data_IF_776313439894
#
_entry.id   IF_776313439894
#
_cell.length_a   1.000
_cell.length_b   1.000
_cell.length_c   1.000
_cell.angle_alpha   90.00
_cell.angle_beta   90.00
_cell.angle_gamma   90.00
#
_symmetry.space_group_name_H-M   'P 1'
#
loop_
_entity.id
_entity.type
_entity.pdbx_description
1 polymer ?
#
# COMPACT_ATOMS: atom_id res chain seq x y z
N UNK A 1 -17.09 36.26 -3.87
CA UNK A 1 -17.05 37.09 -3.73
C UNK A 1 -15.48 37.47 -3.71
N UNK A 2 -14.72 37.72 -4.91
CA UNK A 2 -13.96 38.88 -5.23
C UNK A 2 -13.27 38.91 -5.09
N UNK A 3 -11.85 39.17 -4.53
CA UNK A 3 -10.78 40.84 -5.04
C UNK A 3 -10.19 40.15 -5.85
N UNK A 4 -9.64 40.89 -6.75
CA UNK A 4 -8.75 41.00 -7.67
C UNK A 4 -7.21 41.46 -7.81
N UNK A 5 -6.16 40.85 -8.73
CA UNK A 5 -5.66 41.41 -8.97
C UNK A 5 -5.09 43.21 -9.11
N UNK A 6 -3.66 43.27 -9.10
CA UNK A 6 -3.37 44.92 -9.69
C UNK A 6 -2.18 44.59 -10.04
N UNK A 7 -1.52 44.22 -11.25
CA UNK A 7 -0.87 44.67 -12.35
C UNK A 7 0.67 45.10 -12.08
N UNK A 8 1.91 44.88 -12.30
CA UNK A 8 2.71 45.57 -12.58
C UNK A 8 3.91 45.14 -13.53
N UNK A 9 4.19 45.21 -14.50
CA UNK A 9 4.82 45.03 -15.80
C UNK A 9 6.55 44.87 -15.63
N UNK A 10 6.85 43.86 -16.51
CA UNK A 10 7.78 43.33 -17.56
C UNK A 10 9.02 44.35 -17.97
N UNK A 11 10.41 43.79 -18.05
CA UNK A 11 10.87 43.56 -18.86
C UNK A 11 11.54 44.45 -19.68
N UNK A 12 12.91 45.45 -20.06
CA UNK A 12 13.61 45.65 -21.41
C UNK A 12 15.32 45.01 -21.30
N UNK A 13 15.47 44.64 -22.40
CA UNK A 13 16.71 44.56 -22.90
C UNK A 13 17.89 45.62 -23.52
N UNK A 14 19.21 45.65 -23.11
CA UNK A 14 20.32 45.55 -23.39
C UNK A 14 20.32 46.67 -24.95
N UNK A 15 21.41 47.44 -25.05
CA UNK A 15 22.08 47.82 -25.93
C UNK A 15 23.50 48.79 -25.34
N UNK A 16 24.72 48.27 -26.58
CA UNK A 16 26.25 48.79 -26.53
C UNK A 16 26.08 50.27 -27.11
N UNK A 17 26.89 51.12 -26.60
CA UNK A 17 28.14 51.75 -27.14
C UNK A 17 28.86 52.39 -26.17
N UNK A 18 30.58 52.90 -26.11
CA UNK A 18 31.07 53.64 -26.17
C UNK A 18 31.37 54.95 -25.76
N UNK A 19 31.76 55.14 -24.52
CA UNK A 19 33.40 56.34 -24.82
C UNK A 19 33.86 57.08 -23.50
N UNK A 20 35.03 56.91 -23.30
CA UNK A 20 36.04 57.73 -22.20
C UNK A 20 35.83 59.32 -22.12
N UNK A 21 36.57 60.14 -21.64
CA UNK A 21 37.91 60.06 -20.87
C UNK A 21 37.77 61.07 -19.41
N UNK A 22 38.82 60.62 -18.41
CA UNK A 22 39.69 60.74 -17.62
C UNK A 22 39.40 61.83 -16.24
N UNK A 23 39.97 61.29 -14.59
CA UNK A 23 40.93 61.72 -14.36
C UNK A 23 40.54 61.33 -12.57
N UNK A 24 41.67 61.17 -11.91
CA UNK A 24 43.00 61.41 -11.72
C UNK A 24 43.10 60.14 -10.10
N UNK A 25 44.47 60.09 -9.74
CA UNK A 25 45.13 59.52 -8.92
C UNK A 25 44.81 60.08 -7.76
N UNK A 26 45.13 59.10 -6.69
CA UNK A 26 46.29 58.54 -6.52
C UNK A 26 45.88 56.82 -5.63
N UNK A 27 47.00 55.66 -5.88
CA UNK A 27 46.82 55.01 -4.91
C UNK A 27 47.13 55.15 -3.39
N UNK A 28 46.74 54.76 -2.13
CA UNK A 28 47.54 53.76 -0.92
C UNK A 28 47.12 52.56 -0.97
N UNK A 29 48.65 51.80 -1.31
CA UNK A 29 48.50 50.84 -0.92
C UNK A 29 48.68 50.76 0.70
N UNK A 30 47.29 49.65 0.71
CA UNK A 30 47.43 49.16 2.32
C UNK A 30 47.62 47.60 2.10
N UNK A 31 48.75 47.71 2.79
CA UNK A 31 49.12 46.04 3.07
C UNK A 31 47.80 45.03 3.32
N UNK A 32 48.29 44.02 2.59
CA UNK A 32 47.45 42.61 2.51
C UNK A 32 47.21 42.43 4.23
N UNK A 33 45.92 42.05 4.56
CA UNK A 33 45.44 41.17 5.56
C UNK A 33 44.59 39.82 4.56
N UNK A 34 45.70 38.81 3.75
CA UNK A 34 45.21 37.97 3.08
C UNK A 34 45.43 37.07 4.33
N UNK A 35 44.36 35.84 4.43
CA UNK A 35 44.45 34.63 5.20
C UNK A 35 43.13 34.45 6.65
N UNK A 36 42.57 35.37 6.79
CA UNK A 36 41.17 35.49 7.81
C UNK A 36 39.75 34.67 6.97
N UNK A 37 39.99 35.33 5.95
CA UNK A 37 38.29 35.04 5.48
C UNK A 37 38.74 33.66 4.82
N UNK A 38 39.84 32.94 4.33
CA UNK A 38 39.80 31.94 3.43
C UNK A 38 39.65 30.58 4.74
N UNK A 39 40.65 30.89 6.12
CA UNK A 39 40.30 30.38 7.22
C UNK A 39 39.13 29.79 7.73
N UNK A 40 38.35 30.99 7.86
CA UNK A 40 36.94 30.73 7.96
C UNK A 40 36.48 30.33 7.39
N UNK A 41 36.31 30.58 6.52
CA UNK A 41 35.40 29.69 5.27
C UNK A 41 35.69 28.19 5.11
N UNK A 42 36.75 27.51 5.47
CA UNK A 42 37.35 26.24 5.68
C UNK A 42 36.98 25.73 6.78
N UNK A 43 37.10 26.04 7.94
CA UNK A 43 36.33 25.57 9.60
C UNK A 43 34.80 26.10 9.45
N UNK A 44 34.08 27.04 8.81
CA UNK A 44 32.61 27.01 8.61
C UNK A 44 32.11 25.81 7.25
N UNK A 45 32.86 25.16 6.37
CA UNK A 45 32.98 24.34 5.40
C UNK A 45 33.02 23.08 6.50
N UNK A 46 34.12 23.01 7.24
CA UNK A 46 34.47 21.63 7.66
C UNK A 46 33.03 21.53 8.88
N UNK A 47 32.69 22.72 9.77
CA UNK A 47 31.73 22.70 10.59
C UNK A 47 30.31 21.98 10.22
N UNK A 48 29.84 22.47 9.15
CA UNK A 48 28.70 22.22 7.97
C UNK A 48 28.74 20.92 7.76
N UNK A 49 30.30 20.17 7.27
CA UNK A 49 30.46 18.81 6.86
C UNK A 49 30.13 17.74 8.15
N UNK A 50 30.30 17.96 9.46
CA UNK A 50 30.45 17.59 10.74
C UNK A 50 28.71 17.46 10.99
N UNK A 51 28.01 18.38 11.10
CA UNK A 51 26.88 18.60 11.33
C UNK A 51 25.88 17.29 10.47
N UNK A 52 26.22 17.24 8.79
CA UNK A 52 25.58 16.31 8.24
C UNK A 52 25.79 15.48 8.33
N UNK A 53 27.14 14.77 8.90
CA UNK A 53 27.64 13.62 9.12
C UNK A 53 26.84 13.17 10.17
N UNK A 54 26.47 14.42 11.72
CA UNK A 54 25.61 13.70 12.68
C UNK A 54 24.37 12.87 12.12
N UNK A 55 23.62 14.40 11.15
CA UNK A 55 22.51 14.20 10.68
C UNK A 55 22.20 12.63 10.09
N UNK A 56 22.91 12.54 8.80
CA UNK A 56 23.26 11.13 8.33
C UNK A 56 23.66 9.86 9.26
N UNK A 57 24.46 10.12 10.83
CA UNK A 57 24.48 9.14 11.48
C UNK A 57 23.29 8.80 12.40
N UNK A 58 22.20 9.81 12.49
CA UNK A 58 21.00 9.47 12.92
C UNK A 58 19.87 8.77 12.43
N UNK A 59 19.41 8.65 10.96
CA UNK A 59 19.28 8.35 9.92
C UNK A 59 19.63 6.82 9.86
N UNK A 60 20.86 6.57 9.69
CA UNK A 60 21.39 5.32 9.61
C UNK A 60 21.08 4.48 10.87
N UNK A 61 21.80 4.92 12.73
CA UNK A 61 20.91 4.63 13.49
C UNK A 61 19.32 4.31 13.18
N UNK A 62 18.57 4.67 12.98
CA UNK A 62 17.35 4.96 13.01
C UNK A 62 17.08 3.27 11.78
N UNK A 63 17.55 3.27 10.93
CA UNK A 63 17.04 2.78 9.75
C UNK A 63 17.69 1.42 9.94
N UNK A 64 18.86 1.58 10.68
CA UNK A 64 19.47 -0.13 10.51
C UNK A 64 19.72 -0.44 12.37
N UNK A 65 18.64 0.06 12.71
CA UNK A 65 18.98 -0.31 14.55
C UNK A 65 18.92 -1.79 14.62
N UNK A 66 18.17 -2.55 14.14
CA UNK A 66 18.11 -4.20 14.27
C UNK A 66 19.27 -4.64 13.43
N UNK A 67 20.41 -3.75 12.73
CA UNK A 67 21.45 -5.05 12.74
C UNK A 67 22.67 -4.70 13.49
N UNK A 68 22.00 -3.60 14.53
CA UNK A 68 22.79 -3.87 16.02
C UNK A 68 21.98 -4.39 17.44
N UNK A 69 20.70 -4.03 16.98
CA UNK A 69 20.09 -4.01 18.41
C UNK A 69 19.69 -5.67 17.72
N UNK A 70 19.00 -6.59 18.81
CA UNK A 70 18.16 -7.86 18.22
C UNK A 70 16.71 -6.99 18.67
N UNK A 71 15.61 -8.66 17.87
CA UNK A 71 14.32 -7.83 17.68
C UNK A 71 14.00 -8.05 18.83
N UNK A 72 14.37 -8.79 20.29
CA UNK A 72 13.92 -8.33 21.58
C UNK A 72 13.97 -6.94 22.23
N UNK A 73 14.26 -5.99 21.65
CA UNK A 73 15.09 -4.70 21.76
C UNK A 73 13.81 -3.98 20.94
N UNK A 74 13.02 -4.04 20.35
CA UNK A 74 11.99 -3.30 19.38
C UNK A 74 11.15 -2.17 19.96
N UNK A 75 10.92 -2.77 21.29
CA UNK A 75 10.29 -1.35 22.17
C UNK A 75 10.56 -0.68 22.94
N UNK A 76 11.98 -0.58 22.61
CA UNK A 76 13.49 0.46 22.83
C UNK A 76 13.91 1.06 21.89
N UNK A 77 13.42 0.73 20.76
CA UNK A 77 13.69 1.71 19.52
C UNK A 77 13.48 2.75 19.53
N UNK A 78 12.23 2.96 19.55
CA UNK A 78 11.56 4.51 19.76
C UNK A 78 12.27 5.46 20.56
N UNK A 79 12.29 4.95 21.92
CA UNK A 79 13.29 5.60 23.40
C UNK A 79 14.64 5.97 22.45
N UNK A 80 15.60 4.64 22.16
CA UNK A 80 16.82 5.17 22.15
C UNK A 80 16.87 6.00 20.81
N UNK A 81 16.05 5.96 19.68
CA UNK A 81 15.69 6.88 17.84
C UNK A 81 15.56 8.83 19.19
N UNK A 82 14.79 8.55 19.71
CA UNK A 82 14.62 10.18 20.34
C UNK A 82 15.72 10.45 21.17
N UNK A 83 16.16 9.96 21.85
CA UNK A 83 17.11 10.31 22.78
C UNK A 83 18.52 10.54 22.05
N UNK A 84 19.03 9.56 20.87
CA UNK A 84 19.64 10.14 19.59
C UNK A 84 19.47 11.22 19.37
N UNK A 85 18.27 11.70 18.57
CA UNK A 85 17.35 12.37 18.03
C UNK A 85 17.98 13.82 18.93
N UNK A 86 17.39 13.76 20.25
CA UNK A 86 17.86 15.23 21.17
C UNK A 86 18.89 15.09 21.56
N UNK A 87 19.98 14.36 21.51
CA UNK A 87 21.39 14.70 21.24
C UNK A 87 21.96 15.30 20.31
N UNK A 88 21.46 15.05 18.92
CA UNK A 88 21.95 16.03 17.86
C UNK A 88 21.11 17.33 17.58
N UNK A 89 19.91 17.22 17.49
CA UNK A 89 19.04 18.68 17.86
C UNK A 89 20.14 19.65 18.84
N UNK A 90 20.28 19.31 20.11
CA UNK A 90 21.08 20.13 21.03
C UNK A 90 22.66 20.64 20.34
N UNK A 91 23.60 19.81 19.88
CA UNK A 91 24.63 20.04 18.83
C UNK A 91 24.34 20.52 17.81
N UNK A 92 22.95 20.82 17.22
CA UNK A 92 22.57 21.64 16.14
C UNK A 92 21.75 23.20 16.58
N UNK A 93 20.88 23.09 17.91
CA UNK A 93 21.35 24.41 18.29
C UNK A 93 22.52 25.19 19.42
N UNK A 94 23.06 24.71 19.46
CA UNK A 94 24.56 25.24 19.88
C UNK A 94 25.13 25.69 18.20
N UNK A 95 25.11 25.23 17.19
CA UNK A 95 25.94 25.66 16.17
C UNK A 95 24.40 26.76 15.22
N UNK A 96 23.29 27.05 15.76
CA UNK A 96 22.04 27.98 14.52
C UNK A 96 22.68 29.34 14.69
N UNK A 97 23.02 29.92 15.99
CA UNK A 97 23.37 31.31 15.77
C UNK A 97 25.16 31.45 14.93
N UNK A 98 25.93 30.73 14.41
CA UNK A 98 26.68 30.83 13.72
C UNK A 98 26.29 30.96 12.21
N UNK A 99 25.25 29.84 12.03
CA UNK A 99 25.04 29.77 10.57
C UNK A 99 23.57 30.27 9.93
N UNK A 100 22.76 30.81 11.00
CA UNK A 100 21.55 31.18 10.48
C UNK A 100 21.49 32.29 9.04
N UNK A 101 22.35 32.24 8.46
CA UNK A 101 22.61 33.02 7.40
C UNK A 101 23.21 32.60 6.08
N UNK A 102 23.98 31.59 6.47
CA UNK A 102 24.76 30.43 5.76
C UNK A 102 23.78 30.23 4.53
N UNK A 103 23.96 30.55 3.30
CA UNK A 103 23.07 29.54 2.35
C UNK A 103 23.56 28.24 2.44
N UNK A 104 24.68 27.78 2.59
CA UNK A 104 24.98 26.92 2.63
C UNK A 104 24.07 25.85 3.92
N UNK A 105 23.60 26.54 4.69
CA UNK A 105 23.20 26.03 6.33
C UNK A 105 21.59 25.84 5.61
N UNK A 106 20.94 26.94 5.01
CA UNK A 106 19.71 26.40 4.55
C UNK A 106 19.74 26.21 3.00
N UNK A 107 20.77 25.56 2.58
CA UNK A 107 21.09 24.84 1.00
C UNK A 107 21.81 23.67 1.85
N UNK A 108 21.80 22.70 2.27
CA UNK A 108 22.08 21.90 3.28
C UNK A 108 20.47 21.11 2.93
N UNK A 109 21.08 19.78 2.23
CA UNK A 109 20.31 19.78 0.96
C UNK A 109 19.10 19.10 1.50
N UNK A 110 18.65 18.77 2.91
CA UNK A 110 17.73 17.91 3.75
C UNK A 110 16.52 19.02 4.02
N UNK A 111 16.67 20.03 4.20
CA UNK A 111 15.92 20.81 5.12
C UNK A 111 14.38 20.59 4.30
N UNK A 112 13.81 21.10 2.60
CA UNK A 112 12.90 20.73 2.23
C UNK A 112 12.39 19.59 2.41
N UNK A 113 13.03 18.22 2.22
CA UNK A 113 12.86 16.98 2.74
C UNK A 113 12.40 16.80 3.88
N UNK A 114 13.40 17.43 5.51
CA UNK A 114 12.88 17.20 6.80
C UNK A 114 11.75 18.15 6.85
N UNK A 115 11.79 19.35 6.65
CA UNK A 115 10.50 19.68 6.81
C UNK A 115 9.28 19.30 5.75
N UNK A 116 9.23 18.78 4.99
CA UNK A 116 8.27 17.81 3.94
C UNK A 116 7.91 16.73 4.78
N UNK A 117 9.10 16.27 5.63
CA UNK A 117 8.68 14.80 6.51
C UNK A 117 7.85 15.47 7.52
N UNK A 118 7.98 16.51 8.64
CA UNK A 118 7.50 17.29 9.34
C UNK A 118 5.98 17.56 9.00
N UNK A 119 5.58 18.19 8.36
CA UNK A 119 4.12 18.78 7.82
C UNK A 119 3.69 17.68 7.34
N UNK A 120 4.30 15.93 6.79
CA UNK A 120 3.66 15.06 6.64
C UNK A 120 2.76 14.14 7.69
N UNK A 121 3.75 14.50 8.93
CA UNK A 121 3.70 13.70 10.21
C UNK A 121 2.80 14.23 10.77
N UNK A 122 2.29 15.72 10.74
CA UNK A 122 1.07 16.66 11.06
C UNK A 122 0.02 16.87 10.54
N UNK A 123 0.01 15.55 9.39
CA UNK A 123 -0.96 15.63 8.42
C UNK A 123 -1.55 16.69 7.31
N UNK A 124 -0.32 17.24 7.10
CA UNK A 124 -0.72 18.50 6.38
C UNK A 124 -0.14 18.04 4.93
N UNK A 125 -0.34 17.51 4.11
CA UNK A 125 -0.24 16.58 3.21
C UNK A 125 0.14 17.96 2.00
N UNK A 126 -0.57 18.87 1.57
CA UNK A 126 -0.32 19.64 0.85
C UNK A 126 0.84 20.58 1.12
N UNK A 127 1.11 20.71 2.08
CA UNK A 127 2.42 21.69 2.40
C UNK A 127 3.33 20.61 2.34
N UNK A 128 3.81 19.00 2.53
CA UNK A 128 4.64 18.03 2.28
C UNK A 128 4.89 18.19 0.57
N UNK A 129 3.79 18.33 -0.04
CA UNK A 129 3.97 17.89 -1.04
C UNK A 129 4.79 19.17 -2.10
N UNK A 130 4.11 20.20 -1.27
CA UNK A 130 5.15 21.74 -2.07
C UNK A 130 6.43 21.84 -1.44
N UNK A 131 6.96 21.10 -0.25
CA UNK A 131 8.43 21.12 0.39
C UNK A 131 9.32 19.88 -0.93
N UNK A 132 8.49 18.69 -1.03
CA UNK A 132 9.39 17.80 -1.72
C UNK A 132 9.19 18.06 -3.10
N UNK A 133 8.26 19.21 -3.64
CA UNK A 133 8.62 19.50 -4.92
C UNK A 133 9.28 20.46 -5.10
N UNK A 134 9.33 21.53 -4.17
CA UNK A 134 10.47 22.37 -3.99
C UNK A 134 11.68 21.79 -4.08
N UNK A 135 12.13 20.66 -3.36
CA UNK A 135 13.59 20.25 -3.03
C UNK A 135 13.79 19.69 -4.60
N UNK A 136 12.78 18.70 -5.25
CA UNK A 136 13.38 18.39 -6.92
C UNK A 136 13.68 19.34 -7.87
N UNK A 137 13.26 20.84 -7.53
CA UNK A 137 13.02 21.59 -8.45
C UNK A 137 14.67 22.26 -8.54
N UNK A 138 15.07 22.01 -7.07
CA UNK A 138 16.81 22.71 -6.61
C UNK A 138 17.61 21.49 -7.19
N UNK A 139 17.50 20.08 -6.94
CA UNK A 139 18.28 18.83 -7.49
C UNK A 139 17.08 17.47 -7.40
N UNK A 140 17.37 17.22 -8.21
CA UNK A 140 16.62 14.95 -8.22
C UNK A 140 17.91 14.97 -7.46
N UNK A 141 16.24 14.10 -6.42
CA UNK A 141 16.74 13.16 -5.62
C UNK A 141 16.08 11.97 -5.43
N UNK A 142 16.73 10.99 -4.63
CA UNK A 142 15.96 9.72 -4.19
C UNK A 142 14.69 9.74 -3.06
N UNK A 143 15.05 10.76 -1.86
CA UNK A 143 14.38 11.04 -0.84
C UNK A 143 12.94 11.35 -1.41
N UNK A 144 12.97 13.20 -2.21
CA UNK A 144 12.10 13.65 -2.09
C UNK A 144 11.04 13.00 -3.58
N UNK A 145 11.71 12.09 -4.26
CA UNK A 145 11.01 11.23 -5.40
C UNK A 145 9.68 9.99 -4.75
N UNK A 146 10.86 9.62 -3.67
CA UNK A 146 10.15 8.38 -2.51
C UNK A 146 8.62 9.26 -1.63
N UNK A 147 9.17 10.28 -1.00
CA UNK A 147 7.91 11.38 -0.40
C UNK A 147 7.02 11.98 -0.80
N UNK A 148 7.34 12.23 -2.15
CA UNK A 148 5.84 12.67 -2.85
C UNK A 148 5.19 11.44 -3.40
N UNK A 149 5.93 10.21 -3.74
CA UNK A 149 5.15 8.59 -3.90
C UNK A 149 4.17 8.41 -3.23
N UNK A 150 5.16 8.76 -1.80
CA UNK A 150 3.63 8.49 -0.54
C UNK A 150 3.13 9.65 -0.55
N UNK A 151 2.97 10.90 -0.21
CA UNK A 151 2.22 11.97 -0.55
C UNK A 151 1.07 11.72 -1.68
N UNK A 152 1.52 11.74 -2.89
CA UNK A 152 -0.05 11.44 -3.68
C UNK A 152 -1.14 10.61 -3.54
N UNK A 153 -0.66 9.41 -3.17
CA UNK A 153 -1.41 8.43 -2.65
C UNK A 153 -2.31 8.67 -1.55
N UNK A 154 -2.00 9.58 -0.97
CA UNK A 154 -2.51 10.18 0.56
C UNK A 154 -3.72 11.46 0.47
N UNK A 155 -3.10 12.45 -0.65
CA UNK A 155 -4.09 13.47 -0.79
C UNK A 155 -5.13 12.81 -1.28
N UNK A 156 -6.50 14.18 -0.49
CA UNK A 156 -7.63 13.81 -0.48
C UNK A 156 -7.96 13.86 -2.16
N UNK A 157 -8.91 13.62 -2.28
CA UNK A 157 -9.55 13.73 -4.21
C UNK A 157 -10.04 15.28 -4.33
N UNK A 158 -8.70 15.53 -4.71
CA UNK A 158 -9.56 17.72 -5.76
C UNK A 158 -10.03 16.74 -6.85
N UNK A 159 -11.05 17.68 -7.41
CA UNK A 159 -12.07 17.07 -8.50
C UNK A 159 -12.61 15.46 -8.66
N UNK A 160 -12.49 15.00 -8.01
CA UNK A 160 -13.33 13.67 -8.16
C UNK A 160 -12.00 12.25 -8.39
N UNK A 161 -13.36 11.11 -8.69
CA UNK A 161 -12.47 9.97 -9.32
C UNK A 161 -11.40 9.84 -10.19
N UNK A 162 -11.40 10.27 -11.15
CA UNK A 162 -10.83 10.49 -12.42
C UNK A 162 -9.38 11.40 -11.60
N UNK A 163 -9.38 12.14 -10.67
CA UNK A 163 -7.92 12.47 -10.25
C UNK A 163 -7.17 12.03 -9.27
N UNK A 164 -8.09 11.29 -8.82
CA UNK A 164 -7.34 10.70 -7.61
C UNK A 164 -6.10 9.05 -8.90
N UNK A 165 -7.37 8.53 -9.68
CA UNK A 165 -6.34 7.88 -10.70
C UNK A 165 -5.05 7.94 -11.37
N UNK A 166 -5.08 9.25 -11.88
CA UNK A 166 -3.95 9.84 -12.46
C UNK A 166 -2.88 10.37 -11.06
N UNK A 167 -3.04 10.54 -10.27
CA UNK A 167 -2.38 10.47 -8.90
C UNK A 167 -1.56 9.53 -8.57
N UNK A 168 -2.38 8.06 -8.23
CA UNK A 168 -1.99 6.82 -8.01
C UNK A 168 -0.93 7.09 -9.27
N UNK A 169 -0.98 6.48 -10.34
CA UNK A 169 -0.43 6.44 -11.58
C UNK A 169 1.57 7.55 -11.58
N UNK A 170 0.96 8.84 -11.19
CA UNK A 170 2.15 9.54 -11.33
C UNK A 170 2.95 9.07 -9.90
N UNK A 171 2.44 8.55 -8.80
CA UNK A 171 3.11 8.09 -6.99
C UNK A 171 3.91 6.54 -7.75
N UNK A 172 3.55 5.79 -8.68
CA UNK A 172 4.30 4.69 -9.12
C UNK A 172 5.38 5.05 -10.12
N UNK A 173 5.00 6.26 -11.16
CA UNK A 173 6.23 6.68 -11.81
C UNK A 173 6.88 7.12 -10.92
N UNK A 174 6.96 8.08 -10.39
CA UNK A 174 7.95 8.52 -9.02
C UNK A 174 8.72 7.65 -8.20
N UNK A 175 8.05 6.61 -7.57
CA UNK A 175 8.78 5.18 -7.23
C UNK A 175 9.91 4.97 -8.02
N UNK A 176 8.91 4.46 -9.34
CA UNK A 176 10.28 3.81 -10.13
C UNK A 176 11.01 5.09 -10.58
N UNK A 177 11.49 6.10 -10.62
CA UNK A 177 12.40 7.05 -10.97
C UNK A 177 13.72 6.86 -9.16
N UNK A 178 12.65 6.85 -7.78
CA UNK A 178 13.63 6.98 -7.10
C UNK A 178 14.44 5.52 -7.03
N UNK A 179 13.79 4.38 -7.36
CA UNK A 179 14.33 2.96 -7.45
C UNK A 179 15.44 2.65 -8.88
N UNK A 180 15.06 3.82 -9.84
CA UNK A 180 16.56 3.90 -11.06
C UNK A 180 17.61 4.84 -10.42
N UNK A 181 17.81 5.97 -9.61
CA UNK A 181 18.55 6.27 -9.34
C UNK A 181 19.24 5.64 -8.27
N UNK A 182 18.69 4.91 -7.52
CA UNK A 182 19.79 3.75 -6.70
C UNK A 182 19.26 2.80 -6.78
N UNK A 183 19.06 1.38 -7.44
CA UNK A 183 18.91 0.03 -7.58
C UNK A 183 19.31 -0.51 -6.24
N UNK A 184 19.62 -0.28 -5.26
CA UNK A 184 20.30 -1.08 -4.19
C UNK A 184 19.41 0.00 -3.08
N UNK A 185 18.68 0.32 -3.22
CA UNK A 185 17.96 1.12 -2.20
C UNK A 185 16.56 0.72 -1.49
N UNK A 186 16.50 -0.38 -0.39
CA UNK A 186 15.51 -1.12 -0.12
C UNK A 186 14.31 -0.30 0.00
N UNK A 187 14.20 0.66 0.27
CA UNK A 187 13.53 1.55 1.01
C UNK A 187 12.42 2.01 -0.43
N UNK A 188 13.69 2.76 -1.49
CA UNK A 188 12.64 2.91 -2.54
C UNK A 188 11.60 1.86 -3.50
N UNK A 189 12.23 0.37 -3.32
CA UNK A 189 12.02 -0.52 -3.78
C UNK A 189 10.69 -1.22 -2.86
N UNK A 190 10.96 -0.80 -0.96
CA UNK A 190 9.21 -0.64 -0.61
C UNK A 190 8.41 0.43 -1.11
N UNK A 191 8.61 1.50 -1.21
CA UNK A 191 7.96 2.62 -1.68
C UNK A 191 7.26 2.55 -3.21
N UNK A 192 8.06 1.83 -4.10
CA UNK A 192 7.48 1.31 -5.30
C UNK A 192 6.44 0.02 -5.11
N UNK A 193 6.21 -0.44 -3.81
CA UNK A 193 5.29 -1.60 -3.91
C UNK A 193 4.54 -1.10 -2.76
N UNK A 194 4.46 -0.11 -2.37
CA UNK A 194 2.90 0.68 -1.94
C UNK A 194 2.27 1.25 -2.62
N UNK A 195 3.18 1.94 -3.91
CA UNK A 195 2.63 2.40 -5.02
C UNK A 195 1.68 1.54 -6.32
N UNK A 196 2.25 0.53 -5.96
CA UNK A 196 1.24 -0.90 -7.25
C UNK A 196 0.49 -1.33 -5.94
N UNK A 197 0.37 -1.31 -4.98
CA UNK A 197 -0.63 -1.95 -4.38
C UNK A 197 -1.99 -0.95 -3.89
N UNK A 198 -1.57 0.37 -4.00
CA UNK A 198 -3.01 1.58 -4.04
C UNK A 198 -3.22 1.52 -5.83
N UNK A 199 -2.21 1.34 -6.54
CA UNK A 199 -2.69 1.23 -8.07
C UNK A 199 -3.56 0.17 -8.61
N UNK A 200 -3.44 -1.23 -7.31
CA UNK A 200 -3.70 -2.59 -7.47
C UNK A 200 -5.56 -2.38 -7.07
N UNK A 201 -5.41 -1.53 -6.13
CA UNK A 201 -6.76 -1.33 -5.27
C UNK A 201 -7.65 0.21 -6.31
N UNK A 202 -7.01 0.83 -7.01
CA UNK A 202 -7.79 1.62 -7.77
C UNK A 202 -7.70 1.78 -9.25
N UNK A 203 -7.15 0.27 -9.60
CA UNK A 203 -7.65 -0.07 -11.12
C UNK A 203 -8.53 -0.99 -11.01
N UNK A 204 -8.93 -1.43 -10.45
CA UNK A 204 -9.97 -2.89 -10.55
C UNK A 204 -9.33 -4.15 -10.49
N UNK A 205 -8.26 -3.94 -9.41
CA UNK A 205 -7.37 -5.12 -8.92
C UNK A 205 -7.05 -6.08 -10.24
N UNK A 206 -6.18 -5.20 -10.91
CA UNK A 206 -5.57 -6.14 -12.31
C UNK A 206 -4.30 -6.87 -11.29
N UNK A 207 -4.53 -8.40 -11.41
CA UNK A 207 -3.37 -8.88 -10.75
C UNK A 207 -2.03 -8.86 -11.19
N UNK A 208 -1.75 -8.25 -12.51
CA UNK A 208 0.06 -7.59 -12.44
C UNK A 208 0.09 -6.92 -11.37
N UNK A 209 -0.62 -5.94 -11.47
CA UNK A 209 0.04 -5.03 -10.47
C UNK A 209 0.07 -5.31 -8.87
N UNK A 210 -0.82 -6.54 -8.25
CA UNK A 210 -0.85 -7.28 -7.12
C UNK A 210 0.99 -8.08 -7.31
N UNK A 211 0.91 -8.61 -8.19
CA UNK A 211 2.66 -9.47 -8.46
C UNK A 211 3.34 -8.53 -8.64
N UNK A 212 3.32 -7.36 -9.49
CA UNK A 212 4.55 -6.28 -9.30
C UNK A 212 4.78 -5.68 -7.95
N UNK A 213 3.94 -5.70 -6.83
CA UNK A 213 3.64 -4.96 -5.53
C UNK A 213 4.42 -6.23 -4.73
N UNK A 214 4.43 -7.53 -4.75
CA UNK A 214 5.10 -8.45 -3.82
C UNK A 214 6.30 -8.78 -4.46
N UNK A 215 6.49 -8.73 -6.12
CA UNK A 215 8.04 -8.52 -6.68
C UNK A 215 8.95 -7.47 -6.23
N UNK A 216 8.40 -6.04 -5.58
CA UNK A 216 8.99 -5.22 -5.42
C UNK A 216 9.51 -4.79 -3.75
N UNK A 217 8.45 -5.94 -3.09
CA UNK A 217 8.68 -5.87 -1.57
C UNK A 217 9.80 -7.10 -1.23
N UNK A 218 9.64 -8.28 -2.09
CA UNK A 218 10.98 -8.98 -2.46
C UNK A 218 11.75 -8.86 -2.85
N UNK A 219 12.50 -7.96 -3.36
CA UNK A 219 13.23 -7.05 -3.80
C UNK A 219 14.12 -6.14 -3.21
N UNK A 220 13.28 -5.18 -2.11
CA UNK A 220 13.35 -4.53 -1.30
C UNK A 220 14.10 -5.14 -0.33
N UNK A 221 13.87 -6.71 0.72
CA UNK A 221 14.06 -7.41 1.42
C UNK A 221 15.47 -8.28 1.01
N UNK A 222 15.45 -8.52 -0.28
CA UNK A 222 16.83 -9.19 -0.89
C UNK A 222 17.81 -8.49 -0.94
N UNK A 223 17.76 -6.75 -1.22
CA UNK A 223 19.09 -6.11 -1.31
C UNK A 223 19.70 -5.61 0.25
N UNK A 224 18.51 -5.59 1.04
CA UNK A 224 18.82 -4.47 1.95
C UNK A 224 17.82 -5.14 3.41
N UNK A 225 18.92 -5.79 4.08
CA UNK A 225 18.53 -5.40 5.69
C UNK A 225 17.73 -5.05 6.06
N UNK A 226 17.77 -3.74 6.53
CA UNK A 226 17.36 -2.50 6.91
C UNK A 226 15.70 -3.30 6.71
N UNK A 227 15.50 -3.38 5.25
CA UNK A 227 14.22 -3.15 4.80
C UNK A 227 13.43 -4.71 5.42
N UNK A 228 14.14 -5.98 5.48
CA UNK A 228 13.38 -6.93 6.31
C UNK A 228 13.34 -6.53 7.69
N UNK A 229 13.74 -5.70 8.13
CA UNK A 229 13.18 -5.11 9.78
C UNK A 229 12.10 -3.76 9.60
N UNK A 230 11.52 -3.55 8.61
CA UNK A 230 10.69 -2.07 7.93
C UNK A 230 8.98 -2.91 8.69
N UNK A 231 8.79 -3.13 9.81
CA UNK A 231 7.61 -3.06 10.44
C UNK A 231 6.36 -3.03 9.28
N UNK A 232 5.96 -1.96 8.66
CA UNK A 232 4.95 -1.14 7.49
C UNK A 232 5.33 -2.30 6.22
N UNK A 233 6.43 -2.60 5.81
CA UNK A 233 6.54 -3.71 4.71
C UNK A 233 5.63 -5.01 4.86
N UNK A 234 5.96 -5.64 6.15
CA UNK A 234 5.56 -6.52 6.52
C UNK A 234 3.68 -6.62 6.71
N UNK A 235 3.79 -5.73 7.06
CA UNK A 235 1.83 -5.17 7.14
C UNK A 235 1.20 -4.96 5.53
N UNK A 236 1.84 -4.33 5.35
CA UNK A 236 1.31 -3.99 3.63
C UNK A 236 1.24 -5.25 3.03
N UNK A 237 2.43 -5.95 2.80
CA UNK A 237 2.58 -7.01 2.29
C UNK A 237 1.69 -8.36 2.78
N UNK A 238 0.88 -8.32 3.79
CA UNK A 238 0.22 -9.18 4.55
C UNK A 238 -1.28 -8.98 4.09
N UNK A 239 -1.05 -7.37 4.24
CA UNK A 239 -2.76 -7.34 3.59
C UNK A 239 -2.71 -7.82 2.27
N UNK A 240 -1.98 -7.27 1.21
CA UNK A 240 -2.23 -7.82 0.00
C UNK A 240 -2.29 -9.31 0.38
N UNK A 241 -1.46 -10.06 1.08
CA UNK A 241 -1.32 -11.66 0.57
C UNK A 241 -3.17 -11.58 1.41
N UNK A 242 -3.48 -11.71 2.13
CA UNK A 242 -4.72 -11.37 2.60
C UNK A 242 -5.82 -11.47 1.95
N UNK A 243 -5.73 -10.46 0.84
CA UNK A 243 -6.78 -10.22 -0.47
C UNK A 243 -6.33 -11.09 -1.16
N UNK A 244 -5.35 -11.71 -1.64
CA UNK A 244 -4.89 -12.48 -2.56
C UNK A 244 -5.33 -13.78 -2.28
N UNK A 245 -5.67 -14.24 -0.87
CA UNK A 245 -5.91 -15.77 0.22
C UNK A 245 -4.78 -16.54 -0.15
N UNK A 246 -3.73 -15.54 0.25
CA UNK A 246 -2.18 -16.50 0.43
C UNK A 246 -2.05 -16.14 2.10
N UNK A 247 -3.21 -16.73 2.81
CA UNK A 247 -3.66 -16.62 4.45
C UNK A 247 -2.28 -16.72 4.95
N UNK A 248 -1.41 -18.06 4.80
CA UNK A 248 -0.22 -18.49 5.80
C UNK A 248 0.97 -16.98 5.92
N UNK A 249 1.33 -16.40 4.56
CA UNK A 249 2.05 -15.68 4.45
C UNK A 249 1.43 -14.13 4.60
N UNK A 250 -0.08 -14.18 5.07
CA UNK A 250 -0.50 -12.91 5.47
C UNK A 250 -0.11 -12.84 7.33
N UNK A 251 -0.49 -14.07 7.57
CA UNK A 251 -0.28 -14.36 9.48
C UNK A 251 0.75 -14.11 9.64
N UNK A 252 2.02 -15.09 8.48
CA UNK A 252 3.32 -14.57 9.39
C UNK A 252 3.64 -13.14 9.06
N UNK A 253 3.00 -12.50 8.11
CA UNK A 253 3.44 -11.01 7.50
C UNK A 253 2.69 -9.91 8.75
N UNK A 254 1.76 -10.12 9.58
CA UNK A 254 1.31 -9.40 10.71
C UNK A 254 2.10 -9.60 11.72
N UNK A 255 2.20 -10.86 12.39
CA UNK A 255 3.14 -11.88 13.72
C UNK A 255 4.12 -10.84 12.85
N UNK A 256 4.95 -10.60 12.07
CA UNK A 256 6.89 -10.10 11.62
C UNK A 256 6.62 -8.63 12.09
N UNK A 257 5.21 -7.87 11.71
CA UNK A 257 5.19 -6.75 11.54
C UNK A 257 5.07 -6.37 13.14
N UNK A 258 4.26 -7.08 14.14
CA UNK A 258 3.74 -7.11 15.40
C UNK A 258 4.94 -7.09 16.54
N UNK A 259 6.19 -8.08 15.96
CA UNK A 259 7.46 -8.22 16.08
C UNK A 259 8.40 -7.11 16.12
N UNK A 260 8.24 -6.47 15.16
CA UNK A 260 9.04 -5.45 14.52
C UNK A 260 8.88 -3.81 15.20
N UNK A 261 7.48 -3.97 15.51
CA UNK A 261 6.43 -2.61 16.72
C UNK A 261 6.06 -3.22 17.20
N UNK A 262 6.61 -3.42 18.93
CA UNK A 262 5.52 -4.07 20.15
C UNK A 262 4.04 -2.74 20.45
N UNK A 263 4.27 -1.50 20.11
CA UNK A 263 3.71 -0.46 19.96
C UNK A 263 2.79 -0.30 19.04
N UNK A 264 2.85 -0.90 17.86
CA UNK A 264 1.84 -1.28 16.80
C UNK A 264 0.78 -2.18 17.20
N UNK A 265 -0.60 -1.32 17.72
CA UNK A 265 -1.88 -2.22 18.25
C UNK A 265 -2.50 -3.14 16.79
N UNK A 266 -2.08 -2.39 15.26
CA UNK A 266 -2.97 -2.95 14.52
C UNK A 266 -2.33 -4.03 14.03
N UNK A 267 -0.84 -4.79 13.78
CA UNK A 267 -0.95 -6.22 13.07
C UNK A 267 -1.43 -6.85 14.24
N UNK A 268 -0.93 -6.98 15.52
CA UNK A 268 -1.44 -8.10 16.12
C UNK A 268 -3.16 -8.41 16.09
N UNK A 269 -4.22 -7.24 16.20
CA UNK A 269 -5.40 -7.30 15.86
C UNK A 269 -5.79 -8.22 14.32
N UNK A 270 -4.95 -7.52 13.19
CA UNK A 270 -5.51 -8.31 12.15
C UNK A 270 -5.18 -9.62 12.10
N UNK A 271 -3.75 -9.84 12.62
CA UNK A 271 -3.76 -11.67 12.79
C UNK A 271 -4.58 -12.60 13.64
N UNK A 272 -5.03 -11.98 14.55
CA UNK A 272 -6.35 -12.08 15.81
C UNK A 272 -7.27 -12.10 15.06
N UNK A 273 -8.06 -11.17 13.94
CA UNK A 273 -9.27 -11.39 12.99
C UNK A 273 -9.13 -12.41 12.25
N UNK A 274 -7.90 -12.57 11.58
CA UNK A 274 -7.83 -13.25 10.52
C UNK A 274 -7.78 -15.20 10.75
N UNK A 275 -7.35 -15.23 12.08
CA UNK A 275 -7.13 -16.97 13.08
C UNK A 275 -8.60 -17.08 13.24
N UNK A 276 -9.63 -16.17 13.87
CA UNK A 276 -10.79 -15.60 13.95
C UNK A 276 -11.91 -16.46 12.67
N UNK A 277 -11.83 -15.76 11.84
CA UNK A 277 -11.88 -16.15 9.98
C UNK A 277 -11.55 -17.11 9.89
N UNK A 278 -10.38 -17.81 10.08
CA UNK A 278 -10.60 -19.04 9.47
C UNK A 278 -10.91 -20.16 10.95
N UNK A 279 -11.21 -19.70 11.92
CA UNK A 279 -11.61 -21.26 12.76
C UNK A 279 -13.02 -21.41 12.45
N UNK A 280 -13.54 -20.23 12.25
CA UNK A 280 -14.91 -19.93 11.90
C UNK A 280 -15.50 -20.37 10.29
N UNK A 281 -14.56 -19.94 9.85
CA UNK A 281 -14.90 -20.61 8.41
C UNK A 281 -14.78 -22.26 8.39
N UNK A 282 -13.46 -22.68 8.97
CA UNK A 282 -13.48 -24.28 9.22
C UNK A 282 -14.69 -25.21 9.62
N UNK A 283 -14.74 -24.37 10.98
CA UNK A 283 -16.09 -25.11 11.79
C UNK A 283 -17.10 -24.78 11.03
N UNK A 284 -17.15 -23.87 9.89
CA UNK A 284 -19.20 -23.78 9.41
C UNK A 284 -19.05 -24.45 8.05
N UNK A 285 -17.72 -25.00 7.78
CA UNK A 285 -17.92 -25.92 6.98
C UNK A 285 -18.01 -27.42 7.54
N UNK A 286 -17.63 -27.99 8.29
CA UNK A 286 -17.03 -29.54 8.87
C UNK A 286 -18.88 -29.63 9.17
N UNK A 287 -19.80 -28.50 10.00
CA UNK A 287 -21.13 -28.13 10.42
C UNK A 287 -22.05 -28.06 9.72
N UNK A 288 -21.75 -27.73 8.10
CA UNK A 288 -22.65 -27.21 7.45
C UNK A 288 -23.64 -26.02 7.43
N UNK A 289 -22.63 -25.25 8.32
CA UNK A 289 -23.82 -23.92 8.94
C UNK A 289 -24.67 -24.35 10.34
N UNK A 290 -24.45 -25.21 10.54
CA UNK A 290 -25.18 -25.91 11.77
C UNK A 290 -26.84 -26.44 11.15
N UNK A 291 -27.06 -26.31 9.69
CA UNK A 291 -28.10 -26.93 9.28
C UNK A 291 -28.40 -27.84 9.62
N UNK A 292 -29.72 -28.30 10.46
CA UNK A 292 -30.10 -29.67 10.88
C UNK A 292 -30.55 -30.68 9.23
N UNK A 293 -30.32 -31.47 9.37
CA UNK A 293 -30.22 -32.70 8.56
C UNK A 293 -31.29 -32.70 7.45
N UNK A 294 -32.71 -32.68 8.09
CA UNK A 294 -34.02 -31.99 7.61
C UNK A 294 -34.34 -31.15 6.77
N UNK A 295 -33.58 -29.91 7.50
CA UNK A 295 -33.49 -28.69 7.22
C UNK A 295 -33.13 -28.72 5.40
N UNK A 296 -31.44 -29.38 5.53
CA UNK A 296 -30.79 -29.80 4.35
C UNK A 296 -31.40 -30.14 3.20
N UNK A 297 -31.90 -31.52 3.45
CA UNK A 297 -32.44 -32.07 2.74
C UNK A 297 -33.64 -31.50 2.12
N UNK A 298 -34.47 -31.08 2.43
CA UNK A 298 -35.20 -29.97 2.33
C UNK A 298 -34.96 -29.03 1.00
N UNK A 299 -33.29 -28.53 1.86
CA UNK A 299 -33.32 -27.74 0.60
C UNK A 299 -32.77 -27.95 -0.46
N UNK A 300 -32.41 -29.34 -0.39
CA UNK A 300 -31.08 -30.12 -1.75
C UNK A 300 -32.59 -30.62 -2.35
N UNK A 301 -33.40 -30.99 -1.92
CA UNK A 301 -34.73 -31.53 -2.96
C UNK A 301 -35.23 -30.90 -3.97
N UNK A 302 -34.73 -29.33 -4.13
CA UNK A 302 -35.08 -27.72 -4.93
C UNK A 302 -33.99 -27.79 -5.87
N UNK A 303 -32.96 -28.38 -5.73
CA UNK A 303 -31.52 -28.56 -5.80
C UNK A 303 -31.55 -29.35 -7.43
N UNK A 304 -31.78 -28.73 -9.02
CA UNK A 304 -31.78 -29.55 -10.00
C UNK A 304 -31.13 -28.72 -11.11
N UNK A 305 -30.43 -29.34 -12.46
CA UNK A 305 -29.99 -28.76 -13.16
C UNK A 305 -30.36 -27.69 -13.97
N UNK A 306 -32.01 -27.24 -13.70
CA UNK A 306 -32.75 -26.16 -14.43
C UNK A 306 -32.46 -24.85 -13.60
N UNK A 307 -31.31 -24.86 -12.34
CA UNK A 307 -31.09 -23.82 -11.37
C UNK A 307 -29.84 -23.14 -12.24
N UNK A 308 -29.55 -24.01 -13.15
CA UNK A 308 -28.56 -22.90 -14.25
C UNK A 308 -28.63 -22.10 -14.62
N UNK A 309 -30.26 -22.15 -14.70
CA UNK A 309 -30.88 -20.77 -15.35
C UNK A 309 -30.00 -19.92 -16.48
N UNK A 310 -29.68 -19.12 -16.67
CA UNK A 310 -29.01 -18.42 -17.93
C UNK A 310 -27.77 -19.13 -18.27
N UNK A 311 -26.99 -19.93 -17.15
CA UNK A 311 -25.78 -20.48 -18.04
C UNK A 311 -26.31 -21.61 -18.57
N UNK A 312 -27.22 -22.27 -18.31
CA UNK A 312 -27.91 -24.15 -19.74
C UNK A 312 -28.04 -22.82 -21.07
N UNK A 313 -28.57 -21.90 -20.91
CA UNK A 313 -28.93 -21.45 -22.32
C UNK A 313 -27.45 -21.39 -23.66
N UNK A 314 -27.55 -21.80 -25.02
CA UNK A 314 -26.22 -21.82 -25.89
C UNK A 314 -26.17 -20.41 -26.10
N UNK A 315 -26.81 -19.32 -25.68
CA UNK A 315 -26.17 -17.84 -26.07
C UNK A 315 -25.80 -17.41 -24.26
N UNK A 316 -25.07 -17.88 -23.71
CA UNK A 316 -24.88 -17.65 -23.01
C UNK A 316 -23.74 -17.22 -22.93
N UNK A 317 -23.18 -16.33 -22.70
CA UNK A 317 -22.26 -15.31 -22.94
C UNK A 317 -21.32 -15.51 -21.46
N UNK A 318 -19.85 -16.02 -21.08
CA UNK A 318 -19.41 -16.30 -19.32
C UNK A 318 -18.49 -15.06 -19.19
N UNK A 319 -18.27 -14.87 -18.19
CA UNK A 319 -17.24 -13.76 -18.12
C UNK A 319 -15.94 -13.62 -18.38
N UNK A 320 -15.64 -15.26 -19.02
CA UNK A 320 -14.15 -15.05 -19.83
C UNK A 320 -14.43 -14.52 -21.42
N UNK A 321 -15.80 -14.85 -21.84
CA UNK A 321 -15.85 -14.22 -23.02
C UNK A 321 -16.60 -15.08 -23.72
N UNK A 322 -16.31 -16.18 -23.49
CA UNK A 322 -16.95 -17.71 -23.96
C UNK A 322 -18.75 -17.81 -24.34
N UNK A 323 -19.26 -18.14 -25.11
CA UNK A 323 -20.31 -18.19 -25.44
C UNK A 323 -20.73 -19.47 -25.77
N UNK A 324 -22.12 -19.73 -25.16
CA UNK A 324 -22.31 -21.14 -25.17
C UNK A 324 -22.73 -21.78 -23.78
N UNK A 325 -23.37 -23.14 -23.54
CA UNK A 325 -23.88 -23.56 -22.46
C UNK A 325 -22.53 -24.33 -21.70
N UNK A 326 -22.94 -23.88 -19.80
CA UNK A 326 -22.20 -24.79 -19.73
C UNK A 326 -22.67 -26.02 -18.85
N UNK A 327 -21.51 -26.59 -18.63
CA UNK A 327 -21.89 -28.10 -18.08
C UNK A 327 -22.03 -28.06 -16.75
N UNK A 328 -22.67 -28.71 -15.68
CA UNK A 328 -23.04 -28.53 -14.30
C UNK A 328 -21.79 -29.66 -13.83
N UNK A 329 -21.21 -28.77 -12.32
CA UNK A 329 -20.20 -29.43 -12.24
C UNK A 329 -20.40 -29.94 -10.67
N UNK A 330 -20.24 -30.67 -10.16
CA UNK A 330 -20.43 -30.80 -8.30
C UNK A 330 -18.96 -30.32 -7.98
N UNK A 331 -18.83 -30.24 -6.54
CA UNK A 331 -17.68 -29.40 -5.84
C UNK A 331 -16.70 -30.58 -5.43
N UNK A 332 -16.92 -31.83 -5.83
CA UNK A 332 -16.17 -32.46 -5.81
C UNK A 332 -15.08 -33.17 -6.82
N UNK A 333 -15.81 -32.19 -8.48
CA UNK A 333 -15.17 -32.58 -9.21
C UNK A 333 -14.23 -31.47 -10.39
N UNK A 334 -14.72 -30.69 -9.24
CA UNK A 334 -13.69 -28.98 -9.82
C UNK A 334 -12.27 -29.28 -9.62
N UNK A 335 -11.38 -28.68 -9.63
CA UNK A 335 -9.74 -28.54 -9.71
C UNK A 335 -9.81 -27.81 -9.42
N UNK A 336 -8.44 -27.14 -8.87
CA UNK A 336 -7.57 -25.91 -8.34
C UNK A 336 -7.58 -25.23 -9.53
N UNK A 337 -7.56 -24.12 -9.70
CA UNK A 337 -7.69 -22.92 -10.72
C UNK A 337 -9.12 -22.60 -10.84
N UNK A 338 -9.19 -21.90 -12.39
CA UNK A 338 -9.97 -22.13 -13.40
C UNK A 338 -10.81 -22.61 -14.09
N UNK A 339 -11.75 -23.56 -13.65
CA UNK A 339 -12.24 -24.26 -14.40
C UNK A 339 -13.48 -23.67 -15.27
N UNK A 340 -12.77 -23.64 -16.34
CA UNK A 340 -13.66 -23.47 -18.19
C UNK A 340 -14.64 -24.49 -18.43
N UNK A 341 -15.38 -23.47 -19.29
CA UNK A 341 -16.83 -24.06 -19.55
C UNK A 341 -17.97 -24.87 -18.63
N UNK A 342 -17.52 -25.05 -17.35
CA UNK A 342 -18.28 -25.30 -16.42
C UNK A 342 -19.09 -24.15 -15.31
N UNK A 343 -20.18 -24.79 -15.25
CA UNK A 343 -20.95 -24.35 -14.02
C UNK A 343 -21.03 -24.84 -12.46
N UNK A 344 -20.83 -24.34 -11.54
CA UNK A 344 -21.17 -25.21 -10.19
C UNK A 344 -22.46 -24.84 -9.64
N UNK A 345 -23.32 -25.04 -8.89
CA UNK A 345 -24.37 -24.45 -7.82
C UNK A 345 -24.76 -25.21 -7.14
N UNK A 346 -25.62 -24.42 -5.32
CA UNK A 346 -25.33 -25.26 -4.53
C UNK A 346 -26.32 -24.14 -3.42
N UNK A 347 -26.85 -24.93 -2.52
CA UNK A 347 -28.14 -24.28 -1.31
C UNK A 347 -27.15 -23.13 -0.48
N UNK A 348 -26.78 -22.02 -0.17
CA UNK A 348 -26.22 -21.21 1.15
C UNK A 348 -26.76 -21.91 2.42
N UNK A 349 -25.99 -22.14 2.99
CA UNK A 349 -25.84 -23.04 4.30
C UNK A 349 -25.37 -21.94 5.88
N UNK A 350 -24.76 -21.00 5.52
CA UNK A 350 -23.91 -19.86 6.26
C UNK A 350 -23.13 -18.65 5.30
N UNK A 351 -23.08 -17.48 6.25
CA UNK A 351 -22.54 -16.62 5.73
C UNK A 351 -21.43 -15.61 6.95
N UNK A 352 -20.40 -15.59 6.71
CA UNK A 352 -20.07 -14.17 7.82
C UNK A 352 -19.34 -13.01 6.35
N UNK A 353 -19.47 -12.11 7.60
CA UNK A 353 -19.46 -10.72 6.82
C UNK A 353 -17.98 -10.85 8.32
N UNK A 354 -16.64 -10.41 7.75
CA UNK A 354 -15.69 -10.06 8.33
C UNK A 354 -15.58 -8.58 8.48
N UNK A 355 -15.67 -8.31 9.70
CA UNK A 355 -15.17 -6.66 9.83
C UNK A 355 -13.86 -6.21 9.04
N UNK A 356 -13.94 -5.04 8.47
CA UNK A 356 -13.12 -4.23 7.42
C UNK A 356 -13.07 -5.53 6.07
N UNK A 357 -14.52 -6.15 5.47
CA UNK A 357 -15.23 -5.89 3.97
C UNK A 357 -14.07 -5.94 3.09
N UNK A 358 -12.96 -6.93 3.28
CA UNK A 358 -12.25 -7.60 1.96
C UNK A 358 -13.19 -8.18 1.08
N UNK A 359 -13.96 -9.42 1.79
CA UNK A 359 -14.53 -10.43 0.66
C UNK A 359 -16.40 -10.95 1.32
N UNK A 360 -17.46 -10.90 1.12
CA UNK A 360 -18.15 -11.31 1.47
C UNK A 360 -18.39 -12.78 1.34
N UNK A 361 -18.38 -13.58 2.67
CA UNK A 361 -17.75 -14.92 2.55
C UNK A 361 -19.26 -15.92 3.10
N UNK A 362 -19.60 -16.97 1.75
CA UNK A 362 -20.07 -17.98 2.34
C UNK A 362 -20.06 -18.96 1.80
N UNK A 363 -21.12 -19.86 2.68
CA UNK A 363 -21.05 -21.38 2.55
C UNK A 363 -21.73 -21.80 1.85
N UNK A 364 -21.72 -22.93 0.59
CA UNK A 364 -22.96 -23.64 0.10
C UNK A 364 -22.69 -25.47 0.00
N UNK A 365 -23.49 -25.70 -0.22
CA UNK A 365 -23.78 -26.97 -0.05
C UNK A 365 -24.35 -27.65 -1.83
N UNK A 366 -24.20 -28.44 -2.01
CA UNK A 366 -24.58 -29.13 -3.53
C UNK A 366 -25.66 -30.44 -3.22
N UNK A 367 -25.66 -31.20 -4.43
CA UNK A 367 -26.55 -32.61 -4.02
C UNK A 367 -25.48 -33.41 -3.52
N UNK A 368 -24.42 -33.70 -3.33
CA UNK A 368 -23.69 -34.83 -3.32
C UNK A 368 -23.59 -34.60 -1.51
N UNK A 369 -24.49 -33.63 -1.11
CA UNK A 369 -23.82 -33.15 0.22
C UNK A 369 -22.47 -32.81 0.68
N UNK A 370 -21.33 -31.86 -0.48
CA UNK A 370 -20.22 -31.71 -0.33
C UNK A 370 -20.35 -29.92 0.12
N UNK A 371 -19.79 -29.30 0.85
CA UNK A 371 -19.53 -27.94 0.90
C UNK A 371 -18.88 -27.21 0.46
N UNK A 372 -18.66 -26.21 0.18
CA UNK A 372 -17.54 -25.18 -0.47
C UNK A 372 -18.39 -23.82 -0.08
N UNK A 373 -16.61 -22.83 0.31
CA UNK A 373 -16.91 -21.75 0.59
C UNK A 373 -16.94 -20.92 -0.64
N UNK A 374 -17.59 -19.56 -0.62
CA UNK A 374 -17.46 -18.88 -1.96
C UNK A 374 -17.28 -17.43 -0.93
N UNK A 375 -16.00 -17.13 -2.02
CA UNK A 375 -15.67 -15.75 -1.44
C UNK A 375 -15.85 -14.87 -2.04
N UNK A 376 -16.48 -13.78 -2.09
CA UNK A 376 -17.16 -13.09 -2.90
C UNK A 376 -16.18 -11.71 -3.09
N UNK A 377 -15.67 -10.80 -3.68
CA UNK A 377 -15.13 -9.27 -3.75
C UNK A 377 -15.74 -8.35 -4.60
N UNK A 378 -15.47 -7.14 -4.41
CA UNK A 378 -16.09 -5.58 -5.08
C UNK A 378 -17.51 -6.11 -4.75
N UNK A 379 -17.87 -5.95 -3.72
CA UNK A 379 -19.71 -5.59 -3.35
C UNK A 379 -19.70 -4.41 -2.97
N UNK A 380 -21.00 -4.20 -3.60
CA UNK A 380 -21.53 -2.90 -3.01
C UNK A 380 -22.11 -3.36 -1.57
N UNK A 381 -22.05 -2.11 -0.53
CA UNK A 381 -22.64 -2.02 0.72
C UNK A 381 -24.60 -2.81 0.72
N UNK A 382 -24.46 -3.61 1.61
CA UNK A 382 -25.85 -3.96 1.40
C UNK A 382 -26.08 -4.95 0.49
N UNK A 383 -25.04 -5.49 -0.49
CA UNK A 383 -25.30 -6.67 -1.19
C UNK A 383 -24.87 -8.00 -0.26
N UNK A 384 -25.75 -9.59 -0.49
CA UNK A 384 -25.11 -10.82 0.00
C UNK A 384 -26.35 -11.52 -0.46
N UNK A 385 -26.19 -13.12 0.24
CA UNK A 385 -27.08 -13.84 -0.37
C UNK A 385 -27.54 -14.33 1.05
N UNK A 386 -29.08 -15.28 1.02
CA UNK A 386 -29.59 -15.68 2.04
C UNK A 386 -29.61 -17.46 2.32
N UNK A 387 -29.18 -17.38 3.34
CA UNK A 387 -29.38 -19.17 4.29
C UNK A 387 -30.73 -19.45 2.87
N UNK A 388 -30.40 -20.34 2.30
CA UNK A 388 -31.38 -21.44 1.25
C UNK A 388 -31.29 -21.04 -0.21
N UNK A 389 -30.94 -19.60 -0.30
CA UNK A 389 -30.89 -19.42 -1.30
C UNK A 389 -30.08 -20.47 -2.71
N UNK A 390 -30.39 -20.31 -3.47
CA UNK A 390 -29.80 -20.73 -4.95
C UNK A 390 -28.79 -19.90 -5.52
N UNK A 391 -27.15 -20.54 -5.44
CA UNK A 391 -26.46 -19.92 -6.13
C UNK A 391 -25.98 -20.61 -7.29
N UNK A 392 -25.33 -20.25 -8.14
CA UNK A 392 -24.39 -20.59 -9.39
C UNK A 392 -23.38 -19.50 -9.64
N UNK A 393 -21.93 -20.72 -9.60
CA UNK A 393 -21.44 -19.87 -10.24
C UNK A 393 -20.61 -20.21 -11.36
N UNK A 394 -20.90 -19.50 -12.21
CA UNK A 394 -19.73 -19.89 -13.82
C UNK A 394 -18.46 -19.94 -13.69
N UNK A 395 -17.96 -20.89 -14.39
CA UNK A 395 -16.54 -20.93 -14.43
C UNK A 395 -15.46 -20.74 -13.25
N UNK A 396 -16.21 -21.32 -12.42
CA UNK A 396 -15.68 -21.37 -11.35
C UNK A 396 -14.07 -21.51 -10.54
N UNK A 397 -13.50 -20.15 -9.85
CA UNK A 397 -12.00 -20.30 -9.59
C UNK A 397 -11.83 -21.37 -8.28
N UNK A 398 -11.51 -22.36 -8.14
CA UNK A 398 -11.34 -22.90 -7.30
C UNK A 398 -9.84 -22.77 -6.07
N UNK A 399 -9.83 -22.54 -5.22
CA UNK A 399 -8.64 -22.36 -4.53
C UNK A 399 -8.43 -23.26 -3.49
N UNK A 400 -7.35 -23.57 -3.00
CA UNK A 400 -7.03 -24.91 -1.74
C UNK A 400 -5.79 -24.20 -0.97
N UNK A 401 -6.57 -24.17 0.33
CA UNK A 401 -6.09 -23.83 1.37
C UNK A 401 -5.21 -24.49 2.09
N UNK A 402 -4.25 -24.84 2.40
CA UNK A 402 -3.21 -25.42 3.60
C UNK A 402 -2.86 -24.31 4.07
N UNK A 403 -3.07 -24.19 5.63
CA UNK A 403 -2.47 -23.27 5.73
C UNK A 403 -1.97 -23.87 7.50
N UNK A 404 -0.68 -23.40 8.18
CA UNK A 404 -0.37 -23.59 9.24
C UNK A 404 0.53 -21.97 9.63
N UNK A 405 -0.26 -21.99 10.84
CA UNK A 405 0.43 -20.96 11.79
C UNK A 405 -0.04 -21.01 13.31
N UNK A 406 1.64 -20.91 13.62
CA UNK A 406 1.44 -21.19 15.35
C UNK A 406 1.11 -22.74 15.48
N UNK A 407 0.66 -22.94 16.43
CA UNK A 407 -0.09 -24.40 16.96
C UNK A 407 -1.64 -24.96 16.16
N UNK A 408 -1.72 -23.92 15.18
CA UNK A 408 -3.47 -23.89 14.41
C UNK A 408 -2.76 -24.42 12.90
N UNK A 409 -3.78 -25.39 12.43
CA UNK A 409 -3.42 -25.71 10.84
C UNK A 409 -5.12 -25.78 10.77
N UNK A 410 -5.29 -25.73 9.33
CA UNK A 410 -6.73 -24.65 8.39
C UNK A 410 -6.27 -25.86 6.95
N UNK A 411 -7.61 -26.88 6.68
CA UNK A 411 -7.55 -27.15 5.66
C UNK A 411 -8.69 -27.50 4.52
N UNK A 412 -9.28 -26.14 3.73
CA UNK A 412 -9.90 -26.27 3.23
C UNK A 412 -10.53 -25.51 1.31
N UNK A 413 -11.09 -25.70 0.83
CA UNK A 413 -11.39 -25.16 -0.59
C UNK A 413 -12.21 -23.79 -0.40
N UNK A 414 -12.17 -23.15 -1.24
CA UNK A 414 -13.24 -22.07 -1.47
C UNK A 414 -13.07 -22.05 -3.55
N UNK A 415 -13.86 -21.29 -3.80
CA UNK A 415 -14.34 -20.75 -5.07
C UNK A 415 -14.30 -18.83 -4.66
N UNK A 416 -13.05 -18.33 -5.50
CA UNK A 416 -12.81 -17.33 -5.57
C UNK A 416 -13.92 -16.48 -6.46
N UNK A 417 -14.64 -15.31 -6.42
CA UNK A 417 -15.49 -14.68 -7.15
C UNK A 417 -14.96 -13.13 -7.13
N UNK A 418 -14.39 -12.26 -8.27
CA UNK A 418 -14.03 -11.28 -8.21
C UNK A 418 -15.12 -10.15 -8.45
N UNK A 419 -16.60 -10.65 -8.54
CA UNK A 419 -17.36 -9.45 -8.62
C UNK A 419 -18.49 -10.45 -8.41
N UNK A 420 -20.07 -9.91 -7.60
CA UNK A 420 -20.95 -10.39 -7.33
C UNK A 420 -22.18 -10.47 -8.58
N UNK A 421 -21.38 -9.56 -9.77
CA UNK A 421 -22.07 -9.62 -11.00
C UNK A 421 -21.77 -11.23 -11.49
N UNK A 422 -20.76 -11.64 -11.43
CA UNK A 422 -20.69 -12.93 -11.67
C UNK A 422 -21.46 -14.42 -11.34
N UNK A 423 -22.01 -13.70 -10.24
CA UNK A 423 -23.23 -14.45 -9.77
C UNK A 423 -24.28 -14.65 -10.49
N UNK A 424 -25.51 -16.47 -9.82
CA UNK A 424 -26.55 -16.13 -10.69
C UNK A 424 -27.01 -16.17 -9.15
N UNK A 425 -28.13 -15.80 -8.22
CA UNK A 425 -28.62 -16.23 -7.22
C UNK A 425 -30.18 -16.06 -7.67
N UNK A 426 -30.95 -17.51 -7.00
CA UNK A 426 -31.95 -17.74 -7.30
C UNK A 426 -32.25 -17.57 -8.82
N UNK A 427 -31.92 -17.63 -9.67
CA UNK A 427 -31.92 -18.03 -11.35
C UNK A 427 -31.96 -16.45 -11.96
N UNK A 428 -31.97 -15.56 -10.88
CA UNK A 428 -31.32 -14.35 -11.44
C UNK A 428 -29.94 -13.67 -11.73
N UNK A 429 -29.57 -12.86 -12.73
CA UNK A 429 -28.28 -12.25 -12.65
C UNK A 429 -28.13 -11.12 -11.68
N UNK A 430 -27.06 -10.68 -10.85
CA UNK A 430 -26.72 -9.78 -9.98
C UNK A 430 -26.72 -8.64 -10.84
N UNK A 431 -27.61 -7.20 -10.21
CA UNK A 431 -27.55 -6.27 -10.92
C UNK A 431 -26.19 -5.25 -10.89
N UNK A 432 -25.79 -4.43 -11.92
CA UNK A 432 -24.95 -3.30 -12.12
C UNK A 432 -24.67 -2.62 -10.42
N UNK A 433 -25.75 -2.14 -9.34
CA UNK A 433 -25.43 -1.73 -8.38
C UNK A 433 -24.95 -2.59 -7.34
N UNK A 434 -25.07 -3.84 -7.49
CA UNK A 434 -24.24 -4.79 -6.45
C UNK A 434 -22.43 -4.30 -6.31
N UNK A 435 -22.12 -3.83 -7.32
CA UNK A 435 -20.65 -4.23 -7.78
C UNK A 435 -20.28 -2.94 -6.72
N UNK A 436 -19.34 -2.48 -5.94
CA UNK A 436 -18.58 -1.78 -5.62
C UNK A 436 -17.29 -1.82 -5.50
N UNK A 437 -15.99 -1.02 -6.32
CA UNK A 437 -14.49 -1.12 -5.59
C UNK A 437 -14.04 -1.63 -4.56
N UNK A 438 -13.30 -2.67 -4.26
CA UNK A 438 -12.48 -2.95 -3.04
C UNK A 438 -11.93 -1.65 -2.83
N UNK A 439 -11.75 -1.00 -1.67
CA UNK A 439 -10.68 0.23 -1.38
C UNK A 439 -9.91 -0.28 -0.18
N UNK A 440 -8.81 -0.01 0.54
CA UNK A 440 -8.03 -0.17 1.28
C UNK A 440 -7.94 0.86 1.59
N UNK A 441 -8.21 1.33 3.04
CA UNK A 441 -7.44 2.60 3.44
C UNK A 441 -6.37 2.42 4.26
N UNK A 442 -5.18 3.11 3.17
CA UNK A 442 -4.06 2.86 4.17
C UNK A 442 -3.74 4.27 5.19
N UNK A 443 -3.88 4.05 6.60
CA UNK A 443 -3.45 5.06 7.37
C UNK A 443 -2.25 4.43 7.40
N UNK A 444 -1.55 5.92 7.19
CA UNK A 444 0.16 6.05 7.31
C UNK A 444 0.55 5.72 9.38
N UNK A 445 1.08 4.96 9.05
CA UNK A 445 1.90 4.33 10.91
C UNK A 445 2.44 5.84 10.60
N UNK A 446 2.37 6.55 12.12
CA UNK A 446 3.16 7.84 12.24
C UNK A 446 3.74 7.08 13.03
N UNK A 447 5.51 6.74 12.70
CA UNK A 447 6.23 6.59 14.27
C UNK A 447 6.72 7.63 15.10
#
# INVERSE_FOLDING_TARGET
MVIECVNGVNLLKGRWRSSTPVSALPYHLKMAEVDNDDEQKTADKDDLEVLKELVDGLYHFRDHYFETHSVEDASRKQNDVTQEMNKILKRLEEKEDLYKHSAQYLLLREGWNTLGEQYWKKGDLVAAKTCFTGALQQSKNKVSLRSLSMVLRQLPPEGGAQDHGKRIMESVDLARQAVQLDVTDGTSWYILGNAYISLFFSSGQNPQMSQQALSAYSQAEKIDKASASNADLHFNRATLFQYEEMYSSALAGYSRAAALDPGWEEPPEREKLLLNYLDQVTSLIENKGKVKARRLRNMLSSLSVSALGPCASPQYRSPTGRTGSLEPRWFSALTHGHNTGVATLGKVVFSLATEGRMAFTFGMVDSEESCCVVMVYNMADGWGVLIGDTVVVPEPHVKRHSITHNDKSYDFRSIRVDSPLLLIVNGKRQAMQSQTATSVSYKPHTE
#
